data_IF_767850915321
#
_entry.id   IF_767850915321
#
_cell.length_a   1.000
_cell.length_b   1.000
_cell.length_c   1.000
_cell.angle_alpha   90.00
_cell.angle_beta   90.00
_cell.angle_gamma   90.00
#
_symmetry.space_group_name_H-M   'P 1'
#
loop_
_entity.id
_entity.type
_entity.pdbx_description
1 polymer ?
#
# COMPACT_ATOMS: atom_id res chain seq x y z
N UNK A 1 -5.98 -31.08 -7.73
CA UNK A 1 -5.82 -29.72 -9.26
C UNK A 1 -5.53 -29.77 -10.08
N UNK A 2 -6.44 -29.69 -11.66
CA UNK A 2 -6.00 -30.16 -12.82
C UNK A 2 -4.56 -28.85 -13.63
N UNK A 3 -3.31 -30.00 -13.65
CA UNK A 3 -1.93 -29.68 -14.11
C UNK A 3 -2.82 -28.57 -14.97
N UNK A 4 -2.09 -27.06 -14.18
CA UNK A 4 -2.06 -25.75 -14.86
C UNK A 4 -0.83 -26.03 -16.40
N UNK A 5 -1.58 -26.38 -17.36
CA UNK A 5 -0.53 -26.30 -18.34
C UNK A 5 -0.10 -25.08 -18.97
N UNK A 6 0.79 -24.47 -18.39
CA UNK A 6 1.76 -23.07 -19.19
C UNK A 6 1.08 -22.79 -20.32
N UNK A 7 2.42 -23.72 -21.12
CA UNK A 7 1.91 -23.66 -22.35
C UNK A 7 0.52 -23.26 -23.60
N UNK A 8 -0.71 -23.68 -22.70
CA UNK A 8 -2.08 -23.72 -23.13
C UNK A 8 -2.19 -22.12 -22.44
N UNK A 9 -2.12 -21.88 -21.46
CA UNK A 9 -1.99 -20.48 -21.00
C UNK A 9 -1.71 -19.33 -21.31
N UNK A 10 -0.28 -19.41 -22.31
CA UNK A 10 0.34 -18.45 -23.12
C UNK A 10 -0.16 -18.59 -24.29
N UNK A 11 -0.78 -19.37 -24.83
CA UNK A 11 -1.49 -19.71 -25.74
C UNK A 11 -2.22 -18.94 -26.40
N UNK A 12 -3.49 -19.57 -25.28
CA UNK A 12 -4.70 -19.29 -25.21
C UNK A 12 -5.17 -18.24 -24.30
N UNK A 13 -4.90 -17.83 -23.46
CA UNK A 13 -5.54 -16.48 -22.18
C UNK A 13 -4.30 -15.20 -22.52
N UNK A 14 -2.97 -15.87 -22.11
CA UNK A 14 -2.05 -14.38 -22.29
C UNK A 14 -2.17 -13.11 -22.99
N UNK A 15 -2.57 -13.56 -24.64
CA UNK A 15 -2.79 -12.65 -25.69
C UNK A 15 -4.03 -11.91 -25.28
N UNK A 16 -5.03 -12.23 -24.54
CA UNK A 16 -6.50 -11.18 -24.32
C UNK A 16 -5.61 -10.51 -22.82
N UNK A 17 -4.50 -10.51 -22.13
CA UNK A 17 -4.48 -9.96 -21.01
C UNK A 17 -3.54 -8.43 -21.33
N UNK A 18 -4.61 -8.09 -22.48
CA UNK A 18 -3.53 -6.48 -23.23
C UNK A 18 -4.47 -5.46 -23.37
N UNK A 19 -4.28 -3.78 -22.83
CA UNK A 19 -5.47 -3.37 -23.22
C UNK A 19 -5.60 -3.33 -24.89
N UNK A 20 -5.18 -3.54 -25.90
CA UNK A 20 -5.49 -3.81 -27.13
C UNK A 20 -6.29 -4.44 -27.59
N UNK A 21 -6.28 -5.52 -26.40
CA UNK A 21 -7.74 -6.90 -26.86
C UNK A 21 -8.97 -6.37 -26.60
N UNK A 22 -10.19 -7.10 -27.42
CA UNK A 22 -11.88 -6.74 -27.30
C UNK A 22 -12.07 -7.04 -25.43
N UNK A 23 -12.98 -6.55 -25.11
CA UNK A 23 -13.21 -5.95 -23.80
C UNK A 23 -14.26 -6.91 -23.33
N UNK A 24 -14.43 -8.18 -24.24
CA UNK A 24 -15.61 -9.21 -23.75
C UNK A 24 -14.18 -10.00 -23.23
N UNK A 25 -13.34 -10.70 -24.12
CA UNK A 25 -12.48 -11.71 -24.23
C UNK A 25 -10.98 -11.41 -22.93
N UNK A 26 -10.96 -10.09 -22.83
CA UNK A 26 -10.02 -9.65 -22.10
C UNK A 26 -10.52 -9.64 -20.90
N UNK A 27 -12.10 -9.34 -20.50
CA UNK A 27 -12.61 -9.82 -19.29
C UNK A 27 -12.60 -11.18 -18.84
N UNK A 28 -12.71 -12.38 -19.72
CA UNK A 28 -13.14 -13.74 -19.38
C UNK A 28 -11.82 -14.06 -18.83
N UNK A 29 -10.34 -13.55 -19.52
CA UNK A 29 -8.86 -13.88 -19.51
C UNK A 29 -8.45 -13.33 -17.99
N UNK A 30 -9.08 -12.36 -17.69
CA UNK A 30 -9.13 -11.52 -16.53
C UNK A 30 -9.60 -12.25 -15.12
N UNK A 31 -10.71 -12.44 -15.52
CA UNK A 31 -11.23 -13.10 -14.58
C UNK A 31 -10.63 -14.47 -14.26
N UNK A 32 -9.95 -14.99 -15.13
CA UNK A 32 -9.88 -16.38 -15.34
C UNK A 32 -8.00 -16.22 -14.22
N UNK A 33 -7.59 -15.03 -14.16
CA UNK A 33 -6.69 -14.61 -13.42
C UNK A 33 -7.20 -14.50 -11.82
N UNK A 34 -8.07 -13.50 -11.95
CA UNK A 34 -8.53 -13.33 -10.67
C UNK A 34 -9.04 -14.69 -9.61
N UNK A 35 -9.60 -15.52 -10.71
CA UNK A 35 -10.01 -16.79 -9.63
C UNK A 35 -8.78 -17.24 -9.45
N UNK A 36 -7.56 -17.45 -9.94
CA UNK A 36 -6.79 -18.34 -9.84
C UNK A 36 -5.51 -17.40 -8.70
N UNK A 37 -5.81 -16.50 -8.28
CA UNK A 37 -4.96 -15.31 -7.46
C UNK A 37 -6.15 -15.74 -6.07
N UNK A 38 -7.09 -16.54 -6.03
CA UNK A 38 -7.76 -16.60 -4.74
C UNK A 38 -7.06 -17.68 -4.24
N UNK A 39 -6.25 -18.62 -4.70
CA UNK A 39 -5.65 -19.35 -3.91
C UNK A 39 -4.13 -19.37 -3.99
N UNK A 40 -3.43 -20.15 -2.89
CA UNK A 40 -1.82 -20.16 -2.74
C UNK A 40 -1.07 -20.48 -3.91
N UNK A 41 -1.60 -21.35 -4.04
CA UNK A 41 -1.16 -22.45 -5.87
C UNK A 41 -1.01 -21.42 -6.94
N UNK A 42 -2.50 -20.97 -7.23
CA UNK A 42 -2.59 -19.89 -8.10
C UNK A 42 -1.83 -18.75 -8.06
N UNK A 43 -1.80 -17.95 -6.53
CA UNK A 43 -0.71 -17.05 -6.89
C UNK A 43 0.77 -17.19 -7.35
N UNK A 44 0.98 -18.37 -6.83
CA UNK A 44 2.66 -19.15 -7.03
C UNK A 44 2.69 -19.03 -7.85
N UNK A 45 1.75 -19.79 -9.05
CA UNK A 45 1.89 -19.90 -10.90
C UNK A 45 1.69 -18.48 -11.54
N UNK A 46 0.93 -17.88 -11.21
CA UNK A 46 0.92 -16.52 -11.87
C UNK A 46 2.68 -15.76 -11.46
N UNK A 47 2.68 -15.87 -10.19
CA UNK A 47 4.09 -15.21 -9.78
C UNK A 47 4.88 -15.98 -10.42
N UNK A 48 4.73 -17.31 -10.70
CA UNK A 48 6.01 -17.74 -11.40
C UNK A 48 6.27 -17.14 -12.68
N UNK A 49 5.55 -16.63 -13.29
CA UNK A 49 5.53 -16.43 -14.88
C UNK A 49 6.00 -14.57 -14.63
N UNK A 50 6.65 -14.23 -15.44
CA UNK A 50 7.10 -12.41 -15.49
C UNK A 50 5.93 -11.74 -16.32
N UNK A 51 5.79 -12.68 -17.60
CA UNK A 51 4.60 -12.05 -18.45
C UNK A 51 3.31 -12.14 -18.12
N UNK A 52 3.01 -12.92 -17.11
CA UNK A 52 1.32 -12.80 -16.42
C UNK A 52 1.61 -11.60 -15.94
N UNK A 53 2.69 -11.35 -14.52
CA UNK A 53 2.56 -10.23 -13.76
C UNK A 53 2.69 -9.07 -14.36
N UNK A 54 3.14 -8.91 -15.59
CA UNK A 54 3.70 -7.23 -16.59
C UNK A 54 2.03 -7.30 -17.21
N UNK A 55 1.63 -8.26 -17.63
CA UNK A 55 0.39 -8.27 -18.33
C UNK A 55 -0.73 -7.68 -17.31
N UNK A 56 -0.86 -8.45 -16.15
CA UNK A 56 -1.72 -7.72 -15.09
C UNK A 56 -1.69 -5.91 -14.78
N UNK A 57 0.00 -5.48 -14.75
CA UNK A 57 0.17 -4.42 -14.45
C UNK A 57 0.15 -3.74 -15.33
N UNK A 58 0.05 -3.91 -16.82
CA UNK A 58 -0.21 -3.63 -17.85
C UNK A 58 -1.58 -2.62 -18.13
N UNK A 59 -2.89 -3.66 -17.38
CA UNK A 59 -4.30 -4.03 -17.57
C UNK A 59 -4.67 -2.78 -16.21
N UNK A 60 -3.47 -2.39 -15.31
CA UNK A 60 -4.21 -0.95 -14.75
C UNK A 60 -4.45 0.34 -14.83
N UNK A 61 -3.88 0.29 -16.22
CA UNK A 61 -4.02 1.13 -17.15
C UNK A 61 -5.00 1.52 -18.21
N UNK A 62 -5.97 0.15 -17.93
CA UNK A 62 -7.09 0.02 -19.18
C UNK A 62 -8.00 1.13 -18.90
N UNK A 63 -8.89 1.85 -20.10
CA UNK A 63 -9.92 2.25 -19.89
C UNK A 63 -11.17 1.87 -19.64
N UNK A 64 -11.46 0.43 -19.71
CA UNK A 64 -12.45 -0.50 -19.02
C UNK A 64 -12.66 -0.60 -17.01
N UNK A 65 -13.51 -0.05 -16.63
CA UNK A 65 -13.76 0.38 -14.75
C UNK A 65 -13.49 -0.99 -14.30
N UNK A 66 -14.16 -1.68 -15.26
CA UNK A 66 -14.86 -3.58 -14.74
C UNK A 66 -13.13 -4.53 -14.89
N UNK A 67 -12.47 -3.68 -15.93
CA UNK A 67 -11.14 -4.41 -15.88
C UNK A 67 -9.96 -3.82 -14.98
N UNK A 68 -10.04 -2.56 -15.18
CA UNK A 68 -8.83 -1.95 -14.03
C UNK A 68 -9.27 -2.41 -12.38
N UNK A 69 -10.65 -3.07 -12.05
CA UNK A 69 -10.90 -3.16 -10.91
C UNK A 69 -10.34 -4.65 -10.84
N UNK A 70 -10.55 -5.91 -11.50
CA UNK A 70 -10.59 -6.84 -11.28
C UNK A 70 -9.17 -7.25 -11.78
N UNK A 71 -8.10 -6.32 -11.92
CA UNK A 71 -6.63 -6.22 -12.46
C UNK A 71 -6.30 -5.85 -10.57
N UNK A 72 -6.36 -4.86 -10.10
CA UNK A 72 -6.64 -4.66 -9.18
C UNK A 72 -6.63 -5.36 -7.89
N UNK A 73 -8.24 -6.10 -8.09
CA UNK A 73 -8.03 -7.35 -7.08
C UNK A 73 -6.81 -8.57 -7.69
N UNK A 74 -6.73 -8.42 -8.69
CA UNK A 74 -6.23 -9.97 -8.89
C UNK A 74 -4.36 -9.12 -7.97
N UNK A 75 -3.78 -7.98 -8.36
CA UNK A 75 -3.04 -7.53 -7.32
C UNK A 75 -2.90 -7.71 -6.15
N UNK A 76 -3.79 -7.19 -6.04
CA UNK A 76 -3.88 -7.40 -4.17
C UNK A 76 -3.85 -8.72 -3.79
N UNK A 77 -4.12 -9.69 -4.09
CA UNK A 77 -4.25 -10.97 -3.63
C UNK A 77 -3.11 -11.60 -3.90
N UNK A 78 -2.27 -11.39 -5.21
CA UNK A 78 -0.77 -11.21 -5.56
C UNK A 78 0.18 -11.13 -4.28
N UNK A 79 -0.06 -9.70 -4.22
CA UNK A 79 0.53 -9.24 -2.86
C UNK A 79 0.71 -9.51 -1.75
N UNK A 80 -0.21 -10.65 -1.38
CA UNK A 80 -0.65 -11.31 0.10
C UNK A 80 0.49 -11.92 0.26
N UNK A 81 1.22 -12.51 -0.80
CA UNK A 81 2.83 -12.98 -0.86
C UNK A 81 4.40 -11.89 -0.65
N UNK A 82 5.07 -12.06 0.20
CA UNK A 82 6.12 -10.87 0.04
C UNK A 82 6.81 -10.93 -0.98
N UNK A 83 7.30 -12.25 -1.67
CA UNK A 83 8.08 -12.40 -2.55
C UNK A 83 7.34 -12.21 -4.12
N UNK A 84 6.07 -11.97 -4.00
CA UNK A 84 5.33 -11.82 -4.72
C UNK A 84 5.73 -10.12 -5.37
N UNK A 85 5.49 -9.35 -3.83
CA UNK A 85 5.37 -8.21 -3.91
C UNK A 85 6.75 -7.39 -4.69
N UNK A 86 7.64 -8.01 -4.18
CA UNK A 86 8.61 -7.44 -3.94
C UNK A 86 9.13 -7.89 -5.63
N UNK A 87 9.01 -8.98 -6.28
CA UNK A 87 8.82 -8.95 -7.97
C UNK A 87 8.36 -8.36 -8.61
N UNK A 88 6.82 -7.43 -8.18
CA UNK A 88 6.39 -6.18 -8.89
C UNK A 88 7.12 -5.44 -8.88
N UNK A 89 7.65 -4.47 -7.84
CA UNK A 89 8.12 -3.89 -7.98
C UNK A 89 10.05 -3.83 -8.74
N UNK A 90 10.33 -5.21 -8.72
CA UNK A 90 11.31 -5.50 -9.69
C UNK A 90 11.00 -5.20 -11.02
N UNK A 91 9.87 -5.64 -11.53
CA UNK A 91 9.72 -5.81 -12.81
C UNK A 91 9.08 -4.40 -13.35
N UNK A 92 8.45 -3.54 -12.35
CA UNK A 92 8.00 -1.81 -12.72
C UNK A 92 8.18 -1.22 -11.83
N UNK A 93 9.09 -0.84 -11.43
CA UNK A 93 10.02 0.34 -10.91
C UNK A 93 9.02 1.42 -10.48
N UNK A 94 8.12 1.96 -11.54
CA UNK A 94 7.52 3.29 -11.29
C UNK A 94 5.91 2.64 -10.86
N UNK A 95 5.80 1.41 -10.66
CA UNK A 95 4.26 1.08 -9.91
C UNK A 95 3.84 1.53 -8.48
N UNK A 96 4.90 2.14 -7.94
CA UNK A 96 4.67 2.57 -6.81
C UNK A 96 4.49 4.31 -7.20
N UNK A 97 4.79 5.20 -7.82
CA UNK A 97 4.54 6.15 -8.51
C UNK A 97 3.05 6.18 -9.31
N UNK A 98 2.29 5.41 -10.12
CA UNK A 98 1.63 5.51 -10.63
C UNK A 98 0.32 5.21 -9.40
N UNK A 99 0.34 3.86 -8.74
CA UNK A 99 -0.36 3.76 -7.91
C UNK A 99 -0.75 5.12 -6.49
N UNK A 100 0.23 5.84 -6.50
CA UNK A 100 0.16 7.33 -5.51
C UNK A 100 -0.36 8.19 -6.15
N UNK A 101 -0.38 8.14 -7.22
CA UNK A 101 -0.91 9.20 -8.23
C UNK A 101 -2.48 8.91 -8.30
N UNK A 102 -2.43 7.29 -9.09
CA UNK A 102 -3.80 6.88 -8.52
C UNK A 102 -4.92 7.61 -7.47
N UNK A 103 -4.36 7.06 -6.43
CA UNK A 103 -5.00 7.25 -5.20
C UNK A 103 -5.38 8.92 -4.70
N UNK A 104 -4.49 9.49 -5.14
CA UNK A 104 -4.63 11.47 -5.40
C UNK A 104 -5.48 11.73 -6.31
N UNK A 105 -6.00 11.25 -7.17
CA UNK A 105 -6.47 11.87 -8.42
C UNK A 105 -8.06 11.36 -7.81
N UNK A 106 -8.85 12.18 -7.91
CA UNK A 106 -10.00 12.53 -7.23
C UNK A 106 -11.46 11.58 -8.03
N UNK A 107 -10.89 11.48 -9.70
CA UNK A 107 -11.87 10.76 -10.36
C UNK A 107 -11.38 9.55 -10.66
N UNK A 108 -10.62 8.68 -9.72
CA UNK A 108 -10.21 7.06 -9.53
C UNK A 108 -11.20 6.77 -8.93
N UNK A 109 -12.09 5.72 -9.35
CA UNK A 109 -13.08 4.81 -9.32
C UNK A 109 -13.14 3.75 -8.08
N UNK A 110 -11.21 3.22 -8.34
CA UNK A 110 -10.83 2.11 -6.95
C UNK A 110 -10.00 2.35 -5.66
N UNK A 111 -9.95 3.47 -5.80
CA UNK A 111 -8.79 4.09 -4.99
C UNK A 111 -9.02 3.54 -3.06
N UNK A 112 -9.81 2.82 -3.07
CA UNK A 112 -9.98 1.77 -1.48
C UNK A 112 -9.27 0.63 -1.86
N UNK A 113 -9.25 -0.23 -3.68
CA UNK A 113 -8.15 -1.15 -3.71
C UNK A 113 -7.04 -0.89 -3.71
N UNK A 114 -7.08 0.13 -4.51
CA UNK A 114 -5.40 0.33 -4.71
C UNK A 114 -4.62 1.16 -3.08
N UNK A 115 -5.44 1.23 -2.66
CA UNK A 115 -4.63 1.97 -1.35
C UNK A 115 -4.53 0.28 -0.46
N UNK A 116 -5.57 -0.78 -0.75
CA UNK A 116 -5.14 -2.20 -0.28
C UNK A 116 -4.00 -2.32 -1.01
N UNK A 117 -3.50 -2.67 -1.63
CA UNK A 117 -1.96 -3.15 -2.87
C UNK A 117 -1.33 -2.21 -2.31
N UNK A 118 -1.25 -0.84 -2.16
CA UNK A 118 0.14 -0.22 -1.55
C UNK A 118 0.03 -1.33 0.20
N UNK A 119 -0.60 -1.27 0.77
CA UNK A 119 -0.62 -1.52 1.79
C UNK A 119 -0.07 -2.71 2.24
N UNK A 120 -0.98 -3.73 1.22
CA UNK A 120 0.10 -5.32 1.42
C UNK A 120 1.52 -4.69 0.63
N UNK A 121 1.66 -4.36 -0.54
CA UNK A 121 3.15 -4.31 -1.05
C UNK A 121 4.53 -3.71 -0.08
N UNK A 122 3.99 -2.90 0.56
CA UNK A 122 4.93 -1.68 1.77
C UNK A 122 5.10 -2.57 3.00
N UNK A 123 4.44 -4.04 3.58
CA UNK A 123 4.90 -4.93 4.26
C UNK A 123 6.13 -4.90 4.63
N UNK A 124 6.95 -5.39 3.62
CA UNK A 124 8.28 -5.31 3.54
C UNK A 124 9.05 -3.95 3.44
N UNK A 125 10.08 -4.17 4.40
CA UNK A 125 10.79 -2.90 4.32
C UNK A 125 11.69 -2.45 3.30
N UNK A 126 12.11 -3.53 2.59
CA UNK A 126 13.07 -2.87 1.37
C UNK A 126 11.82 -2.84 0.21
N UNK A 127 10.78 -2.98 0.47
CA UNK A 127 9.52 -2.53 -0.65
C UNK A 127 9.14 -0.89 -0.10
N UNK A 128 9.00 -1.12 0.86
CA UNK A 128 8.42 0.56 1.47
C UNK A 128 9.52 1.47 1.51
N UNK A 129 10.92 1.28 1.29
CA UNK A 129 11.82 1.82 0.82
C UNK A 129 11.93 2.70 -0.44
N UNK A 130 11.29 2.20 -1.17
CA UNK A 130 11.39 2.05 -2.60
C UNK A 130 10.52 2.68 -2.87
N UNK A 131 9.21 2.60 -2.28
CA UNK A 131 7.70 3.92 -1.84
C UNK A 131 8.41 4.89 -1.30
N UNK A 132 9.02 4.93 -0.73
CA UNK A 132 9.06 6.16 0.33
C UNK A 132 10.35 7.05 -0.65
N UNK A 133 11.23 6.30 -1.34
CA UNK A 133 12.28 6.74 -2.43
C UNK A 133 11.62 7.48 -3.42
N UNK A 134 10.47 6.93 -3.91
CA UNK A 134 9.92 7.46 -5.02
C UNK A 134 8.78 8.90 -4.67
N UNK A 135 8.39 8.64 -3.34
CA UNK A 135 7.79 9.84 -2.24
C UNK A 135 8.23 10.76 -2.97
N UNK A 136 9.31 10.58 -2.31
CA UNK A 136 10.57 11.87 -2.11
C UNK A 136 11.17 12.62 -3.62
N UNK A 137 11.34 11.53 -4.18
CA UNK A 137 11.94 11.92 -5.75
C UNK A 137 10.55 12.86 -6.59
N UNK A 138 9.29 12.61 -5.96
CA UNK A 138 8.51 12.76 -6.59
C UNK A 138 7.44 13.90 -5.72
N UNK A 139 7.91 14.53 -4.65
CA UNK A 139 7.18 15.23 -3.58
C UNK A 139 6.44 16.40 -4.18
N UNK A 140 6.62 17.40 -5.35
CA UNK A 140 5.26 18.44 -6.74
C UNK A 140 4.49 17.35 -6.76
N UNK A 141 4.18 16.20 -6.72
CA UNK A 141 2.89 15.21 -7.24
C UNK A 141 3.00 14.44 -6.71
N UNK A 142 3.10 13.63 -5.77
CA UNK A 142 2.25 13.01 -4.40
C UNK A 142 2.81 12.81 -3.09
N UNK A 143 4.28 13.78 -2.65
CA UNK A 143 4.66 14.18 -1.80
C UNK A 143 3.86 13.83 -0.56
N UNK A 144 3.99 13.85 1.16
CA UNK A 144 3.54 12.93 1.88
C UNK A 144 2.45 14.11 2.48
N UNK A 145 2.66 15.16 2.54
CA UNK A 145 1.56 16.22 3.14
C UNK A 145 0.31 15.83 1.96
N UNK A 146 0.57 15.49 0.53
CA UNK A 146 -0.61 15.39 -0.34
C UNK A 146 -1.58 14.15 0.10
N UNK A 147 -0.73 12.73 0.42
CA UNK A 147 -1.36 11.83 1.09
C UNK A 147 -1.83 11.79 2.18
N UNK A 148 -1.47 12.62 3.00
CA UNK A 148 -1.52 12.34 4.59
C UNK A 148 -3.25 14.08 4.30
N UNK A 149 -3.01 14.50 3.86
CA UNK A 149 -4.17 15.89 3.35
C UNK A 149 -5.46 14.74 3.06
N UNK A 150 -5.29 13.91 2.18
CA UNK A 150 -6.39 13.09 1.08
C UNK A 150 -6.62 12.63 2.29
N UNK A 151 -5.70 11.52 3.09
CA UNK A 151 -6.40 10.65 3.91
C UNK A 151 -7.11 11.50 5.58
N UNK A 152 -6.83 12.53 5.44
CA UNK A 152 -7.68 13.25 6.91
C UNK A 152 -9.04 13.90 6.23
N UNK A 153 -9.05 14.57 5.15
CA UNK A 153 -10.54 14.73 4.53
C UNK A 153 -11.53 13.71 4.14
N UNK A 154 -10.88 12.42 3.83
CA UNK A 154 -11.66 11.58 3.59
C UNK A 154 -12.65 10.89 4.59
N UNK A 155 -13.72 11.23 4.12
CA UNK A 155 -14.74 10.76 4.67
C UNK A 155 -15.56 9.09 4.52
N UNK A 156 -15.53 9.22 3.17
CA UNK A 156 -15.76 7.86 2.48
C UNK A 156 -15.70 6.42 2.66
N UNK A 157 -14.75 6.73 3.71
CA UNK A 157 -13.95 5.15 4.04
C UNK A 157 -13.37 4.68 3.17
N UNK A 158 -13.31 5.39 1.96
CA UNK A 158 -12.31 4.51 0.95
C UNK A 158 -10.51 4.52 0.73
N UNK A 159 -9.82 5.61 1.62
CA UNK A 159 -8.43 5.74 2.09
C UNK A 159 -8.18 5.49 3.50
N UNK A 160 -9.22 4.30 4.27
CA UNK A 160 -8.57 3.61 5.36
C UNK A 160 -7.32 2.90 5.14
N UNK A 161 -6.90 1.90 4.46
CA UNK A 161 -5.82 1.17 3.86
C UNK A 161 -4.88 1.93 4.17
N UNK A 162 -5.00 3.55 3.47
CA UNK A 162 -3.80 4.22 3.84
C UNK A 162 -2.98 4.55 5.34
N UNK A 163 -3.96 3.77 6.69
CA UNK A 163 -3.72 3.85 7.41
C UNK A 163 -2.53 2.95 7.61
N UNK A 164 -2.85 1.62 7.54
CA UNK A 164 -1.54 0.95 7.71
C UNK A 164 -0.14 1.14 6.55
N UNK A 165 -0.84 1.41 5.63
CA UNK A 165 0.26 1.90 4.30
C UNK A 165 1.71 2.91 5.47
N UNK A 166 0.82 4.17 6.16
CA UNK A 166 1.70 4.64 6.55
C UNK A 166 2.68 3.83 7.72
N UNK A 167 1.83 3.39 8.42
CA UNK A 167 2.67 2.32 9.49
C UNK A 167 3.83 1.84 8.83
N UNK A 168 3.79 0.95 7.97
CA UNK A 168 4.60 0.00 6.92
C UNK A 168 5.96 1.29 6.87
N UNK A 169 5.60 2.14 6.08
CA UNK A 169 6.35 3.00 5.95
C UNK A 169 7.08 3.65 6.76
N UNK A 170 6.67 3.48 8.26
CA UNK A 170 7.39 3.90 9.63
C UNK A 170 8.34 2.81 10.15
N UNK A 171 8.35 1.36 9.20
CA UNK A 171 9.64 0.81 9.16
C UNK A 171 11.14 1.34 8.90
N UNK A 172 10.89 2.61 8.07
CA UNK A 172 11.92 3.04 7.83
C UNK A 172 12.29 4.25 8.70
N UNK A 173 13.33 4.48 9.25
CA UNK A 173 13.70 5.76 9.69
C UNK A 173 14.20 6.93 9.40
N UNK A 174 14.26 6.88 8.09
CA UNK A 174 14.04 8.23 7.42
C UNK A 174 12.44 8.94 7.25
N UNK A 175 11.52 7.90 7.14
CA UNK A 175 10.46 7.65 6.89
C UNK A 175 9.93 8.65 8.30
N UNK A 176 10.29 8.00 9.50
CA UNK A 176 9.94 8.04 10.98
C UNK A 176 10.46 9.78 11.40
N UNK A 177 11.42 10.05 10.70
CA UNK A 177 12.24 11.30 10.61
C UNK A 177 11.20 12.42 9.96
N UNK A 178 10.78 12.14 8.61
CA UNK A 178 9.89 12.82 7.85
C UNK A 178 8.78 13.12 8.69
N UNK A 179 7.80 11.91 9.06
CA UNK A 179 6.92 12.15 9.83
C UNK A 179 7.11 13.33 11.41
N UNK A 180 8.17 12.97 11.64
CA UNK A 180 8.51 13.59 12.88
C UNK A 180 8.98 15.34 12.92
N UNK A 181 9.10 15.65 11.49
CA UNK A 181 9.93 16.89 11.42
C UNK A 181 8.42 18.08 11.79
N UNK A 182 8.87 18.71 12.81
CA UNK A 182 7.73 19.92 13.22
C UNK A 182 7.66 21.20 11.85
N UNK A 183 8.35 20.93 11.06
CA UNK A 183 7.82 21.88 10.00
C UNK A 183 6.55 21.21 9.05
N UNK A 184 6.68 20.17 8.69
CA UNK A 184 5.93 18.87 8.20
C UNK A 184 4.39 19.10 8.82
N UNK A 185 4.56 19.33 10.24
CA UNK A 185 2.94 19.02 10.84
C UNK A 185 2.49 17.54 10.60
N UNK A 186 3.22 16.38 10.21
CA UNK A 186 2.34 15.15 9.53
C UNK A 186 1.71 14.53 11.16
N UNK A 187 2.44 14.33 11.86
CA UNK A 187 2.34 13.64 13.18
C UNK A 187 0.72 14.32 14.23
N UNK A 188 1.08 15.72 14.04
CA UNK A 188 -0.10 16.32 14.52
C UNK A 188 -1.33 16.08 13.93
N UNK A 189 -1.31 16.31 12.56
CA UNK A 189 -2.71 15.80 11.52
C UNK A 189 -3.07 14.20 11.64
N UNK A 190 -2.53 13.35 11.94
CA UNK A 190 -2.41 12.16 12.28
C UNK A 190 -2.82 11.82 13.89
N UNK A 191 -2.78 12.42 14.73
CA UNK A 191 -3.25 12.03 15.64
C UNK A 191 -4.52 12.03 16.33
N UNK A 192 -5.47 12.59 15.91
CA UNK A 192 -6.75 12.13 15.95
C UNK A 192 -7.09 11.36 15.45
N UNK A 193 -6.71 10.22 14.41
CA UNK A 193 -7.24 9.11 14.25
C UNK A 193 -6.98 7.86 15.45
N UNK A 194 -5.96 8.08 16.43
CA UNK A 194 -5.96 7.17 17.48
C UNK A 194 -7.64 6.97 18.30
N UNK A 195 -8.17 7.86 17.90
CA UNK A 195 -9.92 7.53 18.87
C UNK A 195 -10.72 7.40 17.72
N UNK A 196 -10.17 7.24 16.08
CA UNK A 196 -11.09 7.13 15.34
C UNK A 196 -12.26 6.32 15.04
N UNK A 197 -12.97 6.28 15.72
CA UNK A 197 -14.42 5.02 16.07
C UNK A 197 -15.01 4.00 14.31
N UNK A 198 -14.90 4.84 13.49
CA UNK A 198 -15.88 4.32 12.50
C UNK A 198 -14.69 3.22 11.53
N UNK A 199 -13.37 3.38 11.95
CA UNK A 199 -12.60 2.57 11.11
C UNK A 199 -11.70 1.71 11.58
N UNK A 200 -11.57 0.61 12.34
CA UNK A 200 -10.28 -0.20 12.86
C UNK A 200 -9.26 0.12 12.11
N UNK A 201 -9.35 -0.72 10.70
CA UNK A 201 -7.95 -0.44 9.59
C UNK A 201 -7.45 0.76 10.16
N UNK A 202 -8.16 2.00 9.59
CA UNK A 202 -7.39 3.49 10.09
C UNK A 202 -7.12 3.58 10.84
N UNK A 203 -7.59 3.40 12.11
CA UNK A 203 -6.84 3.68 13.72
C UNK A 203 -6.20 3.12 13.88
N UNK A 204 -5.92 1.56 13.69
CA UNK A 204 -4.90 0.43 13.71
C UNK A 204 -3.87 1.13 13.51
N UNK A 205 -3.54 1.03 12.13
CA UNK A 205 -2.79 1.97 11.04
C UNK A 205 -2.27 3.04 11.47
N UNK A 206 -2.05 3.71 12.11
CA UNK A 206 -2.23 5.20 12.41
C UNK A 206 -1.79 5.11 13.84
N UNK A 207 -2.22 4.30 14.98
CA UNK A 207 -1.45 3.61 16.09
C UNK A 207 0.19 2.81 15.79
N UNK A 208 -0.11 1.93 14.76
CA UNK A 208 1.36 1.48 14.65
C UNK A 208 2.28 2.33 13.76
N UNK A 209 1.84 3.70 13.24
CA UNK A 209 2.59 4.28 12.53
C UNK A 209 3.08 5.19 13.75
N UNK A 210 2.15 5.88 14.68
CA UNK A 210 3.13 6.78 15.62
C UNK A 210 3.66 6.01 17.11
N UNK A 211 3.43 4.68 17.38
CA UNK A 211 3.66 3.61 17.99
C UNK A 211 5.56 3.35 17.49
N UNK A 212 6.16 3.07 16.09
CA UNK A 212 6.89 3.17 15.46
C UNK A 212 8.14 4.34 15.85
N UNK A 213 7.34 5.53 15.60
CA UNK A 213 7.93 6.96 15.51
C UNK A 213 8.13 7.21 16.76
N UNK A 214 7.50 6.26 18.14
CA UNK A 214 7.92 6.75 19.42
C UNK A 214 9.22 6.06 19.87
N UNK A 215 9.69 4.92 19.28
CA UNK A 215 10.74 3.85 19.20
C UNK A 215 11.91 5.02 18.80
N UNK A 216 11.98 6.02 18.18
CA UNK A 216 13.15 6.32 17.23
C UNK A 216 13.01 7.32 18.67
N UNK A 217 12.21 8.12 19.02
CA UNK A 217 12.73 9.18 20.07
C UNK A 217 12.95 9.00 21.44
N UNK A 218 12.53 7.87 22.09
CA UNK A 218 13.18 7.33 23.07
C UNK A 218 14.75 6.77 22.95
N UNK A 219 15.42 6.61 22.11
CA UNK A 219 16.70 6.81 21.50
C UNK A 219 17.65 7.79 21.61
N UNK A 220 16.77 8.53 20.85
CA UNK A 220 17.86 10.46 20.87
C UNK A 220 16.67 11.37 21.50
N UNK A 221 17.73 11.24 23.30
CA UNK A 221 16.84 12.42 24.03
C UNK A 221 16.82 13.69 23.53
N UNK A 222 17.34 13.92 22.02
CA UNK A 222 16.89 15.23 21.70
C UNK A 222 15.57 16.02 21.44
N UNK A 223 14.39 15.22 21.29
CA UNK A 223 13.19 15.31 21.21
C UNK A 223 12.25 15.97 23.39
N UNK A 224 12.75 16.17 23.47
CA UNK A 224 12.28 16.25 24.83
C UNK A 224 11.40 17.28 24.80
N UNK A 225 10.67 18.27 23.94
CA UNK A 225 10.14 19.39 24.38
C UNK A 225 8.76 19.38 23.41
N UNK A 226 7.40 18.50 23.87
CA UNK A 226 6.27 18.72 23.69
C UNK A 226 5.21 17.77 24.69
N UNK A 227 4.65 18.16 25.27
CA UNK A 227 3.90 17.65 26.38
C UNK A 227 2.55 17.10 25.66
N UNK A 228 2.65 16.67 24.11
CA UNK A 228 2.13 16.01 23.53
C UNK A 228 2.59 14.52 23.17
N UNK A 229 3.65 14.42 22.91
CA UNK A 229 5.19 12.97 23.02
C UNK A 229 4.70 12.60 24.14
N UNK A 230 4.77 13.51 25.41
CA UNK A 230 4.37 12.44 26.81
C UNK A 230 2.87 11.83 26.84
N UNK A 231 2.31 12.37 26.32
CA UNK A 231 0.68 11.45 26.21
C UNK A 231 0.44 10.58 24.97
N UNK A 232 1.44 10.55 24.04
CA UNK A 232 1.66 9.53 23.07
C UNK A 232 2.36 8.20 23.77
N UNK A 233 3.34 8.76 24.45
CA UNK A 233 3.93 7.49 25.25
C UNK A 233 3.18 6.86 26.36
N UNK A 234 2.25 7.62 27.41
CA UNK A 234 1.85 7.21 28.10
C UNK A 234 0.69 6.37 27.78
N UNK A 235 -0.29 6.92 26.52
CA UNK A 235 -1.10 5.63 25.85
C UNK A 235 -0.90 4.99 24.72
N UNK A 236 0.16 4.68 24.55
CA UNK A 236 0.74 3.98 23.17
C UNK A 236 1.73 2.73 23.99
N UNK A 237 2.88 3.23 25.00
CA UNK A 237 3.39 2.25 25.50
C UNK A 237 2.91 2.23 27.73
N UNK A 238 1.76 1.55 27.79
CA UNK A 238 1.53 1.19 29.48
C UNK A 238 1.98 0.91 30.02
N UNK A 239 3.41 -0.22 29.09
CA UNK A 239 4.10 -1.38 29.76
C UNK A 239 5.26 -0.87 30.09
N UNK A 240 5.91 0.72 30.05
CA UNK A 240 7.03 0.98 30.99
C UNK A 240 7.15 1.84 32.05
N UNK A 241 6.21 1.95 32.32
CA UNK A 241 5.65 2.76 34.21
C UNK A 241 6.05 1.35 35.02
N UNK A 242 6.26 0.11 35.34
CA UNK A 242 6.28 -0.99 36.13
C UNK A 242 7.91 -1.33 36.84
N UNK A 243 8.67 -0.44 36.81
CA UNK A 243 10.11 -0.90 37.22
C UNK A 243 10.68 0.21 37.27
N UNK A 244 10.52 1.70 38.30
CA UNK A 244 11.46 2.73 39.40
C UNK A 244 10.24 2.76 40.32
N UNK A 245 10.75 1.66 41.31
CA UNK A 245 10.78 1.71 43.18
C UNK A 245 12.02 1.52 43.60
#
# INVERSE_FOLDING_TARGET
MADLNVDQIDREILPFLSCSARADVKGIALQYFLGLSGSKDGCDFIASNNKYLSALVSLTKDSDQSVTKDTYLSLVNLSTYEQTAMRLLDLHKELPLDLLKYVLDKDSKHTGVVCMLLSNISRLEQCSRRIFDSILANVDVIGFDKLVNAFCVDQTATLNYLGPFFSNLTQIRDARHYLLDKKNRIMQRLLPFIQYEASLIRRGGIIGAIRNCCFESCKNHLYSYSVNYRYISLVICPYKNSSYV
#
